data_IF_044493844589
#
_entry.id   IF_044493844589
#
_cell.length_a   1.000
_cell.length_b   1.000
_cell.length_c   1.000
_cell.angle_alpha   90.00
_cell.angle_beta   90.00
_cell.angle_gamma   90.00
#
_symmetry.space_group_name_H-M   'P 1'
#
loop_
_entity.id
_entity.type
_entity.pdbx_description
1 polymer ?
#
# COMPACT_ATOMS: atom_id res chain seq x y z
N UNK A 1 -5.54 4.03 -14.45
CA UNK A 1 -4.89 3.62 -12.69
C UNK A 1 -4.85 2.14 -12.00
N UNK A 2 -6.57 1.70 -12.02
CA UNK A 2 -6.40 0.07 -11.38
C UNK A 2 -5.74 -1.09 -12.09
N UNK A 3 -5.97 -1.07 -13.82
CA UNK A 3 -5.47 -1.48 -14.15
C UNK A 3 -3.71 -1.47 -14.49
N UNK A 4 -3.67 -0.60 -14.31
CA UNK A 4 -1.54 -0.18 -14.51
C UNK A 4 -1.31 -0.92 -12.58
N UNK A 5 -1.97 -0.02 -11.55
CA UNK A 5 -1.56 -1.05 -10.10
C UNK A 5 -1.73 -2.85 -10.33
N UNK A 6 -2.99 -3.09 -10.92
CA UNK A 6 -2.47 -4.57 -10.93
C UNK A 6 -1.41 -5.16 -11.94
N UNK A 7 -1.41 -4.35 -12.82
CA UNK A 7 -0.19 -4.86 -14.23
C UNK A 7 1.30 -4.76 -13.17
N UNK A 8 1.09 -3.65 -13.00
CA UNK A 8 2.80 -3.73 -12.10
C UNK A 8 2.89 -4.44 -10.74
N UNK A 9 1.82 -4.83 -10.02
CA UNK A 9 1.43 -5.78 -9.12
C UNK A 9 1.74 -7.44 -9.42
N UNK A 10 1.23 -7.69 -10.44
CA UNK A 10 1.50 -9.33 -10.98
C UNK A 10 2.92 -9.22 -11.61
N UNK A 11 3.64 -7.84 -12.10
CA UNK A 11 5.36 -7.79 -12.43
C UNK A 11 5.70 -8.48 -11.37
N UNK A 12 5.57 -7.64 -10.16
CA UNK A 12 6.28 -7.58 -8.94
C UNK A 12 5.91 -9.16 -8.55
N UNK A 13 4.72 -9.68 -8.16
CA UNK A 13 4.73 -11.08 -8.07
C UNK A 13 5.31 -12.06 -8.87
N UNK A 14 5.79 -11.95 -10.20
CA UNK A 14 6.27 -12.67 -11.03
C UNK A 14 8.05 -12.47 -10.84
N UNK A 15 8.46 -11.20 -10.43
CA UNK A 15 9.57 -10.99 -10.47
C UNK A 15 10.54 -11.16 -9.39
N UNK A 16 9.48 -11.10 -7.76
CA UNK A 16 10.46 -11.08 -6.84
C UNK A 16 9.66 -11.88 -5.52
N UNK A 17 9.00 -12.57 -6.28
CA UNK A 17 7.37 -13.48 -5.43
C UNK A 17 7.22 -12.07 -4.22
N UNK A 18 6.74 -11.56 -4.39
CA UNK A 18 5.74 -10.07 -3.55
C UNK A 18 4.65 -10.03 -3.47
N UNK A 19 4.07 -10.76 -2.46
CA UNK A 19 2.38 -11.14 -2.21
C UNK A 19 1.72 -10.30 -1.05
N UNK A 20 2.13 -9.24 -0.53
CA UNK A 20 1.73 -8.27 -0.26
C UNK A 20 1.67 -6.79 -0.74
N UNK A 21 0.22 -6.30 -0.57
CA UNK A 21 0.28 -4.90 -1.39
C UNK A 21 -0.58 -4.17 -0.37
N UNK A 22 0.47 -2.47 -0.12
CA UNK A 22 0.13 -1.50 0.69
C UNK A 22 -0.36 -0.13 0.05
N UNK A 23 -1.77 0.39 0.32
CA UNK A 23 -1.88 1.22 -0.65
C UNK A 23 -1.73 2.67 0.70
N UNK A 24 -1.42 3.60 0.73
CA UNK A 24 -1.20 4.95 1.31
C UNK A 24 -1.66 6.17 0.48
N UNK A 25 -1.77 7.59 1.02
CA UNK A 25 -2.30 8.63 0.71
C UNK A 25 -3.88 8.95 0.51
N UNK A 26 -4.29 9.80 -0.15
CA UNK A 26 -5.77 10.31 0.39
C UNK A 26 -6.42 9.30 -0.46
N UNK A 27 -6.37 8.91 -1.84
CA UNK A 27 -7.23 8.29 -1.98
C UNK A 27 -7.20 6.45 -1.78
N UNK A 28 -6.28 6.27 -0.60
CA UNK A 28 -6.11 4.78 -0.68
C UNK A 28 -7.67 4.15 -0.32
N UNK A 29 -8.40 4.44 -0.13
CA UNK A 29 -9.45 4.08 0.32
C UNK A 29 -10.76 3.94 -0.93
N UNK A 30 -10.31 5.07 -1.86
CA UNK A 30 -10.91 4.69 -3.18
C UNK A 30 -10.56 3.63 -3.77
N UNK A 31 -9.33 3.14 -3.77
CA UNK A 31 -8.41 2.32 -4.23
C UNK A 31 -8.99 1.26 -3.88
N UNK A 32 -9.00 0.93 -2.55
CA UNK A 32 -8.78 -0.26 -1.98
C UNK A 32 -10.36 -1.20 -2.16
N UNK A 33 -11.39 -0.21 -2.87
CA UNK A 33 -12.73 -0.75 -3.13
C UNK A 33 -12.21 -1.08 -4.60
N UNK A 34 -12.20 -0.72 -5.13
CA UNK A 34 -11.77 -1.11 -7.18
C UNK A 34 -10.81 -2.06 -7.04
N UNK A 35 -9.79 -2.51 -6.42
CA UNK A 35 -8.75 -3.28 -6.38
C UNK A 35 -9.29 -4.91 -5.70
N UNK A 36 -10.20 -5.90 -6.39
CA UNK A 36 -10.75 -7.18 -5.83
C UNK A 36 -9.92 -7.60 -5.05
N UNK A 37 -8.33 -7.87 -4.62
CA UNK A 37 -7.29 -8.26 -3.64
C UNK A 37 -7.36 -7.95 -2.51
N UNK A 38 -6.65 -8.97 -1.22
CA UNK A 38 -6.77 -8.58 0.12
C UNK A 38 -5.06 -7.41 -0.66
N UNK A 39 -5.83 -6.27 -0.11
CA UNK A 39 -4.57 -4.82 0.46
C UNK A 39 -4.82 -4.43 1.47
N UNK A 40 -3.83 -4.10 2.25
CA UNK A 40 -4.02 -2.99 3.31
C UNK A 40 -3.73 -1.76 2.82
N UNK A 41 -5.26 -0.81 2.65
CA UNK A 41 -4.95 0.53 3.13
C UNK A 41 -5.03 1.50 4.45
N UNK A 42 -3.51 2.24 4.31
CA UNK A 42 -3.80 3.37 4.96
C UNK A 42 -3.46 4.54 4.90
N UNK A 43 -4.14 5.42 4.87
CA UNK A 43 -4.02 7.10 3.99
C UNK A 43 -3.02 7.70 5.09
N UNK A 44 -2.54 7.39 6.18
CA UNK A 44 -1.91 8.14 6.25
C UNK A 44 -0.56 7.48 7.49
N UNK A 45 -0.53 6.35 6.79
CA UNK A 45 1.36 5.51 6.67
C UNK A 45 2.64 6.51 7.00
N UNK A 46 2.59 7.27 6.32
CA UNK A 46 3.27 8.36 6.67
C UNK A 46 3.69 8.69 7.95
N UNK A 47 2.72 9.33 8.53
CA UNK A 47 2.64 10.03 9.78
C UNK A 47 2.49 8.95 10.88
N UNK A 48 2.04 7.11 10.70
CA UNK A 48 2.28 7.00 11.72
C UNK A 48 3.75 6.62 11.72
N UNK A 49 4.55 6.29 10.99
CA UNK A 49 5.82 5.81 10.54
C UNK A 49 6.82 7.52 11.08
N UNK A 50 6.44 8.43 11.14
CA UNK A 50 7.28 9.63 11.62
C UNK A 50 6.88 9.65 13.43
N UNK A 51 5.51 9.47 13.89
CA UNK A 51 5.42 9.13 14.96
C UNK A 51 6.06 8.35 15.86
N UNK A 52 5.83 6.89 15.14
CA UNK A 52 6.76 5.58 15.67
C UNK A 52 8.20 6.60 15.99
N UNK A 53 9.05 6.67 14.64
CA UNK A 53 10.13 7.24 14.65
C UNK A 53 10.32 8.22 16.20
N UNK A 54 9.64 8.75 16.47
CA UNK A 54 9.91 10.11 17.37
C UNK A 54 9.39 9.18 18.98
N UNK A 55 8.51 7.87 18.70
CA UNK A 55 8.20 7.44 20.14
C UNK A 55 9.38 6.48 20.49
N UNK A 56 10.83 6.16 19.68
CA UNK A 56 11.77 5.22 19.43
C UNK A 56 12.71 5.89 19.79
N UNK A 57 12.76 6.92 19.74
CA UNK A 57 14.11 8.27 20.46
C UNK A 57 13.63 9.06 21.15
N UNK A 58 12.60 8.25 22.27
CA UNK A 58 12.11 9.29 23.51
C UNK A 58 13.03 9.20 24.73
#
# INVERSE_FOLDING_TARGET
MVFEMEGYRAICQEKWAINKTIITGGDSDFFARKLKKPIFANQNLVLLGLNRILDYNA
#
